data_IF_770399574518
#
_entry.id   IF_770399574518
#
_cell.length_a   1.000
_cell.length_b   1.000
_cell.length_c   1.000
_cell.angle_alpha   90.00
_cell.angle_beta   90.00
_cell.angle_gamma   90.00
#
_symmetry.space_group_name_H-M   'P 1'
#
loop_
_entity.id
_entity.type
_entity.pdbx_description
1 polymer ?
#
# COMPACT_ATOMS: atom_id res chain seq x y z
N UNK A 1 -14.93 -31.40 12.95
CA UNK A 1 -15.47 -29.80 13.97
C UNK A 1 -13.81 -29.12 14.33
N UNK A 2 -12.66 -29.72 14.48
CA UNK A 2 -11.64 -29.02 15.44
C UNK A 2 -10.99 -28.61 14.01
N UNK A 3 -11.18 -29.05 12.49
CA UNK A 3 -9.86 -28.51 11.80
C UNK A 3 -10.83 -27.05 11.18
N UNK A 4 -12.25 -27.27 11.08
CA UNK A 4 -12.91 -26.30 10.50
C UNK A 4 -13.23 -25.20 11.52
N UNK A 5 -12.74 -25.08 13.04
CA UNK A 5 -12.70 -24.13 13.75
C UNK A 5 -11.12 -22.99 13.13
N UNK A 6 -10.20 -24.08 13.58
CA UNK A 6 -8.74 -24.02 13.16
C UNK A 6 -8.41 -22.82 11.98
N UNK A 7 -9.68 -23.86 10.68
CA UNK A 7 -9.38 -22.58 9.60
C UNK A 7 -10.25 -21.52 9.51
N UNK A 8 -11.17 -21.39 10.31
CA UNK A 8 -12.27 -19.67 10.61
C UNK A 8 -11.06 -19.02 11.55
N UNK A 9 -10.23 -19.38 12.20
CA UNK A 9 -9.09 -18.87 12.76
C UNK A 9 -8.45 -18.21 11.68
N UNK A 10 -7.89 -18.69 10.85
CA UNK A 10 -7.04 -18.83 10.00
C UNK A 10 -7.89 -17.88 8.81
N UNK A 11 -8.87 -17.92 8.66
CA UNK A 11 -10.24 -17.02 7.96
C UNK A 11 -9.78 -15.25 8.59
N UNK A 12 -10.12 -15.15 9.91
CA UNK A 12 -10.03 -14.29 10.38
C UNK A 12 -8.69 -13.40 10.46
N UNK A 13 -7.73 -14.14 11.09
CA UNK A 13 -6.68 -13.49 11.33
C UNK A 13 -5.81 -13.17 9.42
N UNK A 14 -6.27 -13.96 8.52
CA UNK A 14 -5.51 -13.45 7.43
C UNK A 14 -6.65 -12.57 7.01
N UNK A 15 -7.96 -12.00 7.22
CA UNK A 15 -9.04 -11.35 6.65
C UNK A 15 -8.21 -9.88 8.00
N UNK A 16 -8.23 -9.79 9.34
CA UNK A 16 -7.92 -8.92 9.57
C UNK A 16 -5.95 -8.48 9.16
N UNK A 17 -4.90 -9.32 8.63
CA UNK A 17 -4.08 -8.40 7.98
C UNK A 17 -4.69 -8.11 6.91
N UNK A 18 -5.42 -8.80 5.62
CA UNK A 18 -5.40 -8.08 4.51
C UNK A 18 -6.28 -6.58 4.92
N UNK A 19 -7.39 -6.44 5.24
CA UNK A 19 -8.72 -5.01 5.38
C UNK A 19 -7.21 -4.15 6.29
N UNK A 20 -6.21 -4.86 7.28
CA UNK A 20 -5.69 -3.43 7.66
C UNK A 20 -4.47 -3.38 7.16
N UNK A 21 -3.86 -4.17 6.16
CA UNK A 21 -2.62 -3.86 5.12
C UNK A 21 -2.85 -4.00 3.51
N UNK A 22 -4.33 -4.11 2.99
CA UNK A 22 -4.32 -4.49 1.84
C UNK A 22 -3.96 -5.33 0.94
N UNK A 23 -3.70 -6.69 1.57
CA UNK A 23 -2.87 -7.67 1.27
C UNK A 23 -2.96 -8.93 2.19
N UNK A 24 -3.10 -10.36 1.80
CA UNK A 24 -1.87 -11.50 2.33
C UNK A 24 -3.54 -12.43 2.53
N UNK A 25 -4.41 -12.34 2.56
CA UNK A 25 -5.52 -12.89 2.84
C UNK A 25 -5.38 -14.30 1.86
N UNK A 26 -5.05 -14.15 0.70
CA UNK A 26 -4.98 -15.08 -0.38
C UNK A 26 -3.52 -16.13 0.01
N UNK A 27 -2.61 -15.38 -0.07
CA UNK A 27 -0.93 -15.69 0.40
C UNK A 27 -1.09 -17.00 1.69
N UNK A 28 -2.25 -15.89 2.98
CA UNK A 28 -1.68 -16.85 4.02
C UNK A 28 -2.84 -18.23 3.90
N UNK A 29 -3.93 -17.93 3.54
CA UNK A 29 -5.20 -19.24 3.65
C UNK A 29 -4.46 -19.85 2.38
N UNK A 30 -4.06 -20.04 1.10
CA UNK A 30 -3.76 -20.90 0.38
C UNK A 30 -1.89 -21.47 0.74
N UNK A 31 -1.09 -20.92 1.15
CA UNK A 31 -0.07 -21.41 2.14
C UNK A 31 -0.32 -22.26 2.82
N UNK A 32 -1.33 -22.49 3.87
CA UNK A 32 -2.19 -23.10 4.98
C UNK A 32 -2.68 -23.99 3.88
N UNK A 33 -3.45 -23.97 3.06
CA UNK A 33 -3.62 -24.85 2.34
C UNK A 33 -3.27 -26.04 1.59
N UNK A 34 -2.47 -25.42 0.94
CA UNK A 34 -1.04 -26.28 0.34
C UNK A 34 -0.26 -26.67 2.09
N UNK A 35 0.12 -26.73 3.16
CA UNK A 35 0.96 -27.45 3.64
C UNK A 35 -0.14 -28.51 4.14
N UNK A 36 -1.47 -28.34 4.37
CA UNK A 36 -2.05 -29.85 4.89
C UNK A 36 -2.53 -30.52 3.75
N UNK A 37 -1.69 -30.28 2.54
CA UNK A 37 -1.69 -30.75 1.19
C UNK A 37 -2.91 -30.49 -0.12
N UNK A 38 -3.74 -30.21 0.49
CA UNK A 38 -4.56 -29.18 -1.01
C UNK A 38 -3.75 -29.47 -1.97
N UNK A 39 -4.50 -29.81 -3.54
CA UNK A 39 -3.89 -29.49 -4.68
C UNK A 39 -4.23 -27.79 -5.00
N UNK A 40 -2.78 -27.43 -5.31
CA UNK A 40 -2.85 -26.55 -6.19
C UNK A 40 -4.02 -24.76 -6.46
N UNK A 41 -4.47 -26.03 -7.39
CA UNK A 41 -5.91 -25.17 -8.14
C UNK A 41 -6.89 -25.12 -7.06
N UNK A 42 -6.91 -26.59 -6.59
CA UNK A 42 -8.49 -26.91 -5.48
C UNK A 42 -7.81 -25.51 -4.42
N UNK A 43 -6.92 -25.22 -3.53
CA UNK A 43 -6.58 -24.37 -2.72
C UNK A 43 -6.77 -22.81 -3.18
N UNK A 44 -6.11 -22.37 -4.70
CA UNK A 44 -6.52 -21.14 -4.80
C UNK A 44 -7.88 -21.01 -5.36
N UNK A 45 -8.74 -21.58 -5.90
CA UNK A 45 -10.07 -21.76 -6.07
C UNK A 45 -10.87 -21.75 -4.99
N UNK A 46 -10.73 -22.32 -3.61
CA UNK A 46 -11.66 -22.38 -2.88
C UNK A 46 -11.42 -21.14 -1.80
N UNK A 47 -10.01 -20.43 -2.19
CA UNK A 47 -9.41 -19.42 -1.17
C UNK A 47 -10.12 -17.62 -2.33
N UNK A 48 -10.16 -17.78 -3.49
CA UNK A 48 -10.93 -16.24 -4.13
C UNK A 48 -12.43 -16.94 -3.40
N UNK A 49 -13.08 -17.91 -3.98
CA UNK A 49 -14.21 -18.12 -3.53
C UNK A 49 -14.72 -17.52 -2.25
N UNK A 50 -14.10 -17.92 -1.43
CA UNK A 50 -13.94 -17.29 0.07
C UNK A 50 -13.75 -15.66 -0.45
N UNK A 51 -13.02 -15.37 -0.96
CA UNK A 51 -12.27 -13.80 -0.95
C UNK A 51 -13.85 -12.84 -1.59
N UNK A 52 -14.30 -13.33 -2.22
CA UNK A 52 -15.73 -12.86 -2.90
C UNK A 52 -16.58 -12.38 -1.43
N UNK A 53 -16.77 -12.92 -0.38
CA UNK A 53 -17.67 -12.54 0.39
C UNK A 53 -16.64 -11.69 1.38
N UNK A 54 -15.44 -12.36 1.39
CA UNK A 54 -15.08 -11.82 2.72
C UNK A 54 -14.62 -9.71 1.99
N UNK A 55 -13.66 -9.95 1.14
CA UNK A 55 -13.39 -8.84 0.13
C UNK A 55 -14.86 -7.62 0.31
N UNK A 56 -16.10 -8.42 -0.31
CA UNK A 56 -17.34 -7.96 -0.26
C UNK A 56 -17.45 -6.86 0.92
N UNK A 57 -17.42 -7.88 2.34
CA UNK A 57 -17.77 -7.31 3.61
C UNK A 57 -16.83 -5.97 3.84
N UNK A 58 -15.19 -6.23 3.61
CA UNK A 58 -14.26 -5.46 3.50
C UNK A 58 -14.11 -4.26 2.94
N UNK A 59 -14.84 -4.02 1.50
CA UNK A 59 -15.13 -3.16 0.59
C UNK A 59 -15.89 -2.06 1.54
N UNK A 60 -17.46 -2.86 2.00
CA UNK A 60 -18.13 -2.24 2.15
C UNK A 60 -17.92 -1.30 3.44
N UNK A 61 -17.11 -1.95 4.81
CA UNK A 61 -16.68 -1.82 5.41
C UNK A 61 -15.26 -0.63 5.45
N UNK A 62 -14.42 -0.58 4.38
CA UNK A 62 -13.31 0.77 4.08
C UNK A 62 -14.39 1.85 3.56
N UNK A 63 -14.98 1.37 2.86
CA UNK A 63 -16.10 2.33 2.02
C UNK A 63 -16.68 3.31 3.06
N UNK A 64 -17.39 2.89 4.44
CA UNK A 64 -17.89 2.63 5.18
C UNK A 64 -17.06 4.47 6.35
N UNK A 65 -15.82 3.58 5.93
CA UNK A 65 -14.79 4.06 7.44
C UNK A 65 -14.32 5.33 5.83
N UNK A 66 -14.97 5.71 4.66
CA UNK A 66 -13.65 7.12 3.71
C UNK A 66 -12.84 6.50 3.45
N UNK A 67 -12.43 5.08 3.57
CA UNK A 67 -11.12 4.30 2.94
C UNK A 67 -11.24 4.04 1.35
N UNK A 68 -11.68 4.24 1.17
CA UNK A 68 -12.02 4.11 -0.58
C UNK A 68 -11.81 5.31 -1.97
N UNK A 69 -11.04 5.34 -2.64
CA UNK A 69 -11.00 6.07 -4.09
C UNK A 69 -11.60 5.03 -4.74
N UNK A 70 -12.68 5.26 -5.68
CA UNK A 70 -13.52 4.78 -6.17
C UNK A 70 -12.85 5.28 -8.45
N UNK A 71 -11.92 5.53 -7.90
CA UNK A 71 -11.19 6.47 -9.36
C UNK A 71 -10.29 5.13 -9.62
N UNK A 72 -9.28 5.04 -8.41
CA UNK A 72 -8.37 3.60 -8.48
C UNK A 72 -9.13 2.21 -8.83
N UNK A 73 -10.60 2.24 -7.97
CA UNK A 73 -10.90 0.99 -7.68
C UNK A 73 -11.62 0.57 -9.46
N UNK A 74 -12.64 1.59 -9.94
CA UNK A 74 -12.40 1.59 -11.08
C UNK A 74 -11.50 0.93 -12.32
N UNK A 75 -10.00 1.76 -12.11
CA UNK A 75 -9.27 1.26 -12.84
C UNK A 75 -8.16 0.55 -13.15
N UNK A 76 -8.72 -0.26 -11.47
CA UNK A 76 -7.37 -1.62 -11.10
C UNK A 76 -8.39 -3.03 -11.36
N UNK A 77 -9.80 -2.52 -10.96
CA UNK A 77 -10.43 -3.81 -10.86
C UNK A 77 -10.60 -4.55 -12.37
N UNK A 78 -11.06 -4.03 -13.22
CA UNK A 78 -11.64 -4.30 -14.54
C UNK A 78 -9.97 -5.16 -15.22
N UNK A 79 -9.21 -4.75 -15.26
CA UNK A 79 -7.95 -5.31 -15.71
C UNK A 79 -7.51 -6.57 -14.84
N UNK A 80 -7.61 -6.38 -13.84
CA UNK A 80 -7.36 -7.21 -12.48
C UNK A 80 -8.14 -8.31 -12.72
N UNK A 81 -9.42 -8.16 -13.13
CA UNK A 81 -10.46 -9.17 -13.29
C UNK A 81 -9.97 -10.17 -14.50
N UNK A 82 -9.81 -9.40 -15.44
CA UNK A 82 -9.26 -10.26 -17.06
C UNK A 82 -7.70 -11.05 -16.45
N UNK A 83 -7.01 -10.12 -15.84
CA UNK A 83 -5.92 -11.47 -15.54
C UNK A 83 -6.27 -12.21 -14.23
N UNK A 84 -6.89 -12.03 -13.69
CA UNK A 84 -7.14 -13.36 -12.63
C UNK A 84 -8.04 -14.17 -12.90
N UNK A 85 -8.60 -14.23 -14.23
CA UNK A 85 -9.66 -15.02 -14.78
C UNK A 85 -8.45 -15.74 -15.85
N UNK A 86 -7.51 -15.07 -16.60
CA UNK A 86 -6.59 -15.53 -17.14
C UNK A 86 -5.48 -16.65 -16.26
N UNK A 87 -5.16 -16.22 -15.03
CA UNK A 87 -4.63 -16.58 -14.35
C UNK A 87 -4.83 -17.71 -13.57
N UNK A 88 -6.33 -17.82 -13.42
CA UNK A 88 -7.07 -18.98 -12.72
C UNK A 88 -7.15 -20.21 -13.84
N UNK A 89 -7.54 -19.56 -15.00
CA UNK A 89 -7.46 -20.14 -16.41
C UNK A 89 -6.02 -21.14 -16.70
N UNK A 90 -5.10 -20.76 -16.47
CA UNK A 90 -3.79 -21.22 -16.66
C UNK A 90 -3.96 -22.16 -15.45
N UNK A 91 -3.71 -21.89 -14.45
CA UNK A 91 -3.80 -22.59 -13.25
C UNK A 91 -4.19 -23.92 -13.55
N UNK A 92 -5.90 -23.66 -13.79
CA UNK A 92 -6.90 -24.66 -14.08
C UNK A 92 -6.57 -25.85 -14.96
N UNK A 93 -5.50 -25.72 -16.01
CA UNK A 93 -4.73 -26.28 -16.86
C UNK A 93 -3.74 -26.97 -16.47
N UNK A 94 -3.07 -26.96 -15.54
CA UNK A 94 -1.87 -26.95 -15.22
C UNK A 94 -2.00 -28.07 -14.38
N UNK A 95 -0.74 -29.76 -14.63
CA UNK A 95 -1.54 -30.73 -13.66
C UNK A 95 -0.80 -30.62 -12.21
N UNK A 96 -2.01 -30.68 -11.12
CA UNK A 96 -1.47 -30.98 -9.98
C UNK A 96 -0.20 -31.13 -9.32
N UNK A 97 0.51 -32.16 -10.29
CA UNK A 97 1.91 -32.13 -9.54
C UNK A 97 2.82 -31.60 -9.97
N UNK A 98 2.64 -31.06 -11.32
CA UNK A 98 3.44 -29.65 -11.38
C UNK A 98 3.26 -28.61 -10.80
N UNK A 99 2.02 -27.98 -10.83
CA UNK A 99 1.84 -26.89 -10.03
C UNK A 99 1.96 -26.37 -8.77
N UNK A 100 2.01 -27.42 -7.95
CA UNK A 100 2.77 -26.93 -6.00
C UNK A 100 3.72 -26.45 -6.40
N UNK A 101 5.27 -27.22 -6.81
CA UNK A 101 6.84 -26.22 -6.82
C UNK A 101 6.28 -24.71 -7.22
N UNK A 102 5.59 -24.59 -8.11
CA UNK A 102 5.08 -23.55 -8.74
C UNK A 102 4.34 -22.33 -8.00
N UNK A 103 3.62 -23.00 -7.61
CA UNK A 103 2.40 -22.20 -6.95
C UNK A 103 3.35 -21.43 -5.49
N UNK A 104 4.13 -22.45 -4.78
CA UNK A 104 4.82 -22.36 -3.77
C UNK A 104 5.98 -21.63 -3.80
N UNK A 105 6.69 -21.78 -5.36
CA UNK A 105 8.06 -20.50 -5.65
C UNK A 105 6.95 -18.75 -6.29
N UNK A 106 5.68 -18.74 -6.43
CA UNK A 106 5.20 -17.57 -6.79
C UNK A 106 4.88 -17.16 -5.08
N UNK A 107 4.47 -18.33 -4.10
CA UNK A 107 4.30 -17.51 -2.39
C UNK A 107 5.30 -17.42 -1.93
N UNK A 108 6.48 -18.05 -2.35
CA UNK A 108 7.54 -17.77 -1.62
C UNK A 108 8.49 -16.07 -2.25
N UNK A 109 8.40 -16.40 -3.46
CA UNK A 109 8.87 -15.05 -3.97
C UNK A 109 8.26 -13.94 -3.46
N UNK A 110 6.94 -13.49 -3.47
CA UNK A 110 5.84 -12.93 -2.70
C UNK A 110 6.18 -12.50 -0.98
N UNK A 111 6.09 -13.74 -0.27
CA UNK A 111 6.57 -13.20 1.24
C UNK A 111 7.95 -12.65 0.84
N UNK A 112 8.93 -13.39 0.60
CA UNK A 112 10.53 -12.53 0.32
C UNK A 112 10.48 -11.22 0.14
N UNK A 113 9.35 -10.66 -1.02
CA UNK A 113 9.57 -9.48 -1.36
C UNK A 113 8.98 -8.59 -0.11
N UNK A 114 7.77 -9.31 0.46
CA UNK A 114 7.14 -8.14 1.65
C UNK A 114 8.29 -8.19 2.84
N UNK A 115 9.05 -9.50 3.11
CA UNK A 115 10.05 -9.42 4.17
C UNK A 115 11.17 -8.03 3.47
N UNK A 116 11.52 -8.12 2.71
CA UNK A 116 12.29 -7.40 2.05
C UNK A 116 11.26 -5.84 2.09
N UNK A 117 10.49 -5.74 1.86
CA UNK A 117 9.79 -4.18 1.28
C UNK A 117 9.13 -3.65 2.96
N UNK A 118 8.69 -4.45 3.54
CA UNK A 118 8.47 -3.86 4.86
C UNK A 118 9.82 -3.64 6.25
N UNK A 119 10.53 -4.57 5.48
CA UNK A 119 12.08 -4.22 6.48
C UNK A 119 12.68 -2.89 6.10
N UNK A 120 12.02 -2.14 5.06
CA UNK A 120 12.54 -1.04 4.88
C UNK A 120 11.57 0.47 5.18
N UNK A 121 11.71 1.78 5.46
CA UNK A 121 10.88 2.37 5.81
C UNK A 121 9.90 3.10 4.43
N UNK A 122 8.78 3.21 4.71
CA UNK A 122 7.92 3.26 3.62
C UNK A 122 7.80 4.98 3.20
N UNK A 123 8.13 5.56 1.85
CA UNK A 123 7.94 6.17 1.83
C UNK A 123 6.58 7.55 2.02
N UNK A 124 6.61 8.78 2.72
CA UNK A 124 4.99 9.48 2.79
C UNK A 124 5.56 10.71 2.53
N UNK A 125 6.43 10.94 1.65
CA UNK A 125 7.57 12.55 1.53
C UNK A 125 7.03 13.37 0.41
N UNK A 126 5.66 12.50 -0.29
CA UNK A 126 4.90 12.89 -1.45
C UNK A 126 3.37 13.17 -1.55
N UNK A 127 2.83 12.98 -0.69
CA UNK A 127 1.06 13.08 -0.38
C UNK A 127 0.51 14.10 -1.38
N UNK A 128 0.06 13.45 -2.58
CA UNK A 128 -0.71 14.32 -3.80
C UNK A 128 -0.43 14.31 -4.80
N UNK A 129 -1.40 14.26 -5.65
CA UNK A 129 -1.27 13.90 -7.39
C UNK A 129 -2.07 13.13 -7.52
N UNK A 130 -2.30 13.21 -8.90
CA UNK A 130 -3.12 11.61 -9.46
C UNK A 130 -2.48 10.35 -10.26
N UNK A 131 -3.12 9.18 -9.62
CA UNK A 131 -2.51 8.37 -10.50
C UNK A 131 -3.03 7.99 -11.83
N UNK A 132 -2.38 7.51 -12.54
CA UNK A 132 -2.51 7.93 -14.32
C UNK A 132 -3.23 6.15 -14.52
N UNK A 133 -4.22 5.88 -15.31
CA UNK A 133 -4.64 5.05 -15.97
C UNK A 133 -3.79 3.54 -16.25
N UNK A 134 -3.04 4.75 -17.46
CA UNK A 134 -1.89 4.19 -17.87
C UNK A 134 -0.77 3.44 -17.13
N UNK A 135 -0.62 3.54 -15.46
CA UNK A 135 0.32 2.49 -14.33
C UNK A 135 -1.19 1.90 -13.80
N UNK A 136 -2.15 2.20 -13.57
CA UNK A 136 -3.20 1.23 -13.07
C UNK A 136 -3.93 -0.13 -13.71
N UNK A 137 -3.99 0.34 -15.38
CA UNK A 137 -4.17 -0.81 -15.73
C UNK A 137 -3.15 -2.26 -16.06
N UNK A 138 -2.29 -1.93 -16.18
CA UNK A 138 -1.38 -2.86 -15.99
C UNK A 138 -0.70 -3.78 -14.84
N UNK A 139 -0.51 -2.58 -13.87
CA UNK A 139 -0.23 -3.41 -12.34
C UNK A 139 -1.66 -4.26 -11.78
N UNK A 140 -2.98 -3.70 -12.27
CA UNK A 140 -4.25 -4.46 -11.89
C UNK A 140 -3.85 -5.76 -12.60
N UNK A 141 -3.78 -5.73 -14.36
CA UNK A 141 -3.79 -7.15 -15.01
C UNK A 141 -2.52 -8.14 -14.56
N UNK A 142 -0.88 -7.47 -14.06
CA UNK A 142 -0.31 -8.39 -13.73
C UNK A 142 -0.71 -9.05 -12.24
N UNK A 143 -1.08 -7.93 -11.26
CA UNK A 143 -1.47 -8.20 -10.00
C UNK A 143 -2.57 -9.10 -9.79
N UNK A 144 -3.85 -9.33 -10.59
CA UNK A 144 -4.85 -10.21 -11.02
C UNK A 144 -4.23 -11.70 -11.16
N UNK A 145 -3.94 -11.63 -12.32
CA UNK A 145 -2.33 -12.66 -12.80
C UNK A 145 -2.28 -13.46 -11.72
N UNK A 146 -1.28 -12.96 -11.07
CA UNK A 146 -0.09 -13.25 -9.66
C UNK A 146 -1.18 -14.25 -9.12
N UNK A 147 -2.55 -13.34 -9.01
CA UNK A 147 -3.27 -13.50 -7.63
C UNK A 147 -3.95 -15.19 -7.89
N UNK A 148 -4.27 -15.48 -8.61
CA UNK A 148 -5.18 -16.39 -9.26
C UNK A 148 -4.15 -17.52 -9.41
N UNK A 149 -2.98 -17.95 -10.11
CA UNK A 149 -1.94 -18.25 -9.95
C UNK A 149 -1.06 -18.52 -8.84
N UNK A 150 -0.72 -18.18 -8.25
CA UNK A 150 -0.38 -17.53 -6.56
C UNK A 150 -1.08 -17.80 -5.51
N UNK A 151 -2.32 -18.16 -5.50
CA UNK A 151 -3.01 -17.84 -4.70
C UNK A 151 -3.00 -16.94 -3.43
N UNK A 152 -3.33 -15.43 -4.32
CA UNK A 152 -2.95 -14.52 -3.01
C UNK A 152 -2.48 -12.88 -3.44
N UNK A 153 -1.94 -12.84 -4.70
CA UNK A 153 -0.92 -12.17 -5.17
C UNK A 153 -1.38 -10.37 -5.16
N UNK A 154 -2.56 -10.73 -5.50
CA UNK A 154 -3.33 -9.09 -5.45
C UNK A 154 -2.94 -7.98 -4.67
N UNK A 155 -2.84 -8.13 -3.18
CA UNK A 155 -2.48 -7.22 -2.75
C UNK A 155 -1.24 -7.00 -2.22
N UNK A 156 -0.26 -8.04 -2.65
CA UNK A 156 1.58 -7.69 -2.46
C UNK A 156 2.13 -7.70 -3.65
N UNK A 157 1.50 -7.39 -4.68
CA UNK A 157 1.74 -6.85 -6.22
C UNK A 157 0.98 -5.42 -6.18
N UNK A 158 -0.06 -5.21 -5.59
CA UNK A 158 -0.94 -4.14 -6.10
C UNK A 158 -0.24 -2.88 -4.88
N UNK A 159 -0.60 -2.56 -3.77
CA UNK A 159 -0.70 -2.29 -2.63
C UNK A 159 0.69 -1.73 -2.54
N UNK A 160 1.35 -2.33 -2.01
CA UNK A 160 3.26 -1.80 -2.00
C UNK A 160 3.41 -0.90 -3.36
N UNK A 161 3.21 -1.31 -4.41
CA UNK A 161 2.79 -0.26 -6.08
C UNK A 161 2.63 0.52 -6.02
N UNK A 162 1.10 0.85 -5.03
CA UNK A 162 0.36 2.24 -4.85
C UNK A 162 0.79 3.29 -3.75
N UNK A 163 1.22 2.47 -2.33
CA UNK A 163 2.00 2.97 -1.48
C UNK A 163 3.21 3.99 -2.02
N UNK A 164 3.97 3.26 -2.85
CA UNK A 164 5.67 3.90 -3.03
C UNK A 164 4.93 4.84 -4.31
N UNK A 165 4.12 4.84 -4.99
CA UNK A 165 3.91 6.17 -5.44
C UNK A 165 3.74 7.22 -5.22
N UNK A 166 3.77 7.10 -3.52
CA UNK A 166 3.48 8.39 -2.51
C UNK A 166 2.00 8.96 -3.12
N UNK A 167 1.22 9.22 -3.78
CA UNK A 167 -0.20 9.81 -4.46
C UNK A 167 -1.03 10.13 -3.44
N UNK A 168 -1.19 8.55 -3.30
CA UNK A 168 -2.64 8.40 -1.85
C UNK A 168 -2.12 8.26 -0.74
N UNK A 169 -3.43 8.45 0.30
CA UNK A 169 -2.90 8.17 2.00
C UNK A 169 -2.83 6.84 1.82
N UNK A 170 -2.36 5.98 2.73
CA UNK A 170 -2.17 4.38 3.11
C UNK A 170 -3.55 4.16 2.60
N UNK A 171 -3.90 4.25 3.71
CA UNK A 171 -5.48 3.43 4.32
C UNK A 171 -6.54 4.19 3.20
N UNK A 172 -6.30 4.98 2.04
CA UNK A 172 -6.99 5.49 0.48
C UNK A 172 -6.40 4.20 -0.60
N UNK A 173 -5.30 3.80 -0.62
CA UNK A 173 -4.48 2.79 -1.04
C UNK A 173 -5.12 1.44 -0.85
N UNK A 174 -4.66 1.20 0.54
CA UNK A 174 -5.61 -0.01 1.73
C UNK A 174 -6.90 -0.70 1.08
N UNK A 175 -7.95 0.84 1.26
CA UNK A 175 -9.22 0.19 1.46
C UNK A 175 -9.93 0.20 0.10
N UNK A 176 -8.98 0.82 -1.49
CA UNK A 176 -9.22 0.65 -2.87
C UNK A 176 -8.78 -0.59 -3.32
N UNK A 177 -7.73 -0.69 -3.19
CA UNK A 177 -6.67 -2.13 -3.15
C UNK A 177 -8.00 -3.43 -2.98
N UNK A 178 -8.52 -3.70 -1.07
CA UNK A 178 -9.19 -4.40 -0.83
C UNK A 178 -10.92 -4.44 -2.10
N UNK A 179 -11.16 -3.08 -1.86
CA UNK A 179 -12.64 -3.21 -2.37
C UNK A 179 -12.27 -3.52 -3.99
N UNK A 180 -11.52 -3.43 -4.64
CA UNK A 180 -11.63 -3.64 -6.20
C UNK A 180 -11.16 -5.38 -6.10
N UNK A 181 -10.56 -5.96 -5.34
CA UNK A 181 -10.37 -7.28 -4.95
C UNK A 181 -11.51 -8.27 -5.19
N UNK A 182 -12.87 -7.53 -4.65
CA UNK A 182 -14.09 -8.12 -4.91
C UNK A 182 -14.39 -8.87 -6.33
N UNK A 183 -14.03 -8.03 -7.00
CA UNK A 183 -14.60 -7.84 -8.65
C UNK A 183 -12.79 -8.82 -9.12
N UNK A 184 -12.00 -8.83 -8.77
CA UNK A 184 -11.10 -9.64 -9.12
C UNK A 184 -11.01 -11.08 -8.59
N UNK A 185 -11.41 -11.37 -7.36
CA UNK A 185 -11.78 -12.37 -6.54
C UNK A 185 -12.92 -13.57 -7.53
N UNK A 186 -14.06 -12.37 -7.44
CA UNK A 186 -15.26 -12.95 -8.56
C UNK A 186 -14.84 -13.54 -10.03
N UNK A 187 -13.47 -12.74 -10.31
CA UNK A 187 -13.50 -13.36 -11.76
C UNK A 187 -12.01 -14.83 -11.98
N UNK A 188 -11.58 -14.43 -10.86
CA UNK A 188 -10.82 -15.95 -10.62
C UNK A 188 -11.60 -16.99 -9.97
N UNK A 189 -12.99 -16.79 -9.15
CA UNK A 189 -13.50 -17.93 -9.25
C UNK A 189 -14.27 -18.63 -10.28
N UNK A 190 -14.88 -17.65 -11.11
CA UNK A 190 -15.20 -17.54 -12.49
C UNK A 190 -14.69 -18.74 -13.17
N UNK A 191 -13.17 -18.53 -13.45
CA UNK A 191 -12.22 -19.19 -14.19
C UNK A 191 -12.10 -20.31 -13.62
N UNK A 192 -11.91 -20.84 -12.30
CA UNK A 192 -11.87 -21.81 -11.81
C UNK A 192 -13.18 -22.54 -11.82
N UNK A 193 -14.48 -22.41 -11.62
CA UNK A 193 -15.61 -23.01 -11.91
C UNK A 193 -16.03 -23.46 -13.43
N UNK A 194 -15.34 -22.40 -14.60
CA UNK A 194 -15.22 -23.22 -15.89
C UNK A 194 -14.07 -24.16 -15.82
N UNK A 195 -12.67 -23.76 -15.58
CA UNK A 195 -11.71 -25.02 -15.82
C UNK A 195 -11.75 -26.23 -14.48
N UNK A 196 -12.08 -26.36 -13.54
CA UNK A 196 -12.36 -27.17 -12.81
C UNK A 196 -13.71 -27.99 -12.28
N UNK A 197 -15.17 -27.24 -12.68
CA UNK A 197 -16.15 -27.21 -12.05
C UNK A 197 -16.58 -26.89 -10.68
N UNK A 198 -17.71 -27.84 -9.88
CA UNK A 198 -17.39 -27.85 -8.43
C UNK A 198 -16.84 -28.22 -7.86
N UNK A 199 -16.83 -29.41 -8.54
CA UNK A 199 -15.60 -30.07 -7.65
C UNK A 199 -13.92 -29.69 -7.11
N UNK A 200 -13.36 -28.48 -7.98
CA UNK A 200 -12.74 -27.68 -7.58
C UNK A 200 -12.62 -26.62 -5.98
N UNK A 201 -13.76 -26.65 -5.81
CA UNK A 201 -14.35 -25.63 -4.64
C UNK A 201 -13.89 -26.84 -3.06
N UNK A 202 -13.40 -26.66 -2.27
CA UNK A 202 -13.30 -27.39 -1.16
C UNK A 202 -14.67 -26.67 -0.12
N UNK A 203 -15.73 -26.43 -0.11
CA UNK A 203 -17.41 -25.87 -0.16
C UNK A 203 -16.82 -25.89 1.56
N UNK A 204 -16.42 -27.02 2.61
CA UNK A 204 -16.36 -26.63 4.04
C UNK A 204 -15.44 -25.68 4.37
N UNK A 205 -14.35 -25.46 3.77
CA UNK A 205 -13.19 -24.66 3.95
C UNK A 205 -13.32 -23.02 3.34
N UNK A 206 -14.08 -23.28 1.99
CA UNK A 206 -14.49 -21.94 2.18
C UNK A 206 -15.79 -21.34 3.05
N UNK A 207 -16.63 -22.13 3.28
CA UNK A 207 -17.68 -21.66 4.38
C UNK A 207 -16.80 -21.11 5.56
N UNK A 208 -15.87 -21.71 6.08
CA UNK A 208 -14.88 -22.10 7.11
C UNK A 208 -13.70 -20.35 7.39
N UNK A 209 -13.45 -20.54 5.83
CA UNK A 209 -12.36 -19.34 5.93
C UNK A 209 -13.58 -17.88 5.66
N UNK A 210 -14.72 -17.88 4.86
CA UNK A 210 -15.23 -16.99 5.12
C UNK A 210 -16.19 -16.24 5.90
N UNK A 211 -16.14 -17.41 6.85
CA UNK A 211 -17.01 -17.23 8.31
C UNK A 211 -15.81 -16.06 9.31
N UNK A 212 -14.61 -16.67 9.19
CA UNK A 212 -13.81 -15.79 9.72
C UNK A 212 -13.48 -14.72 9.12
N UNK A 213 -13.06 -14.47 7.98
CA UNK A 213 -13.12 -13.34 7.29
C UNK A 213 -13.97 -12.34 7.35
N UNK A 214 -15.22 -12.56 7.35
CA UNK A 214 -16.56 -11.72 7.18
C UNK A 214 -16.32 -11.26 9.05
N UNK A 215 -16.23 -11.80 9.82
CA UNK A 215 -16.32 -11.66 11.52
C UNK A 215 -14.87 -10.21 11.29
N UNK A 216 -14.17 -10.98 10.92
CA UNK A 216 -12.65 -9.88 10.94
C UNK A 216 -12.95 -8.33 9.77
N UNK A 217 -13.46 -7.94 8.90
CA UNK A 217 -13.39 -7.45 7.48
C UNK A 217 -13.80 -5.81 8.20
N UNK A 218 -14.81 -5.61 9.00
CA UNK A 218 -14.81 -4.59 9.91
C UNK A 218 -13.88 -3.88 10.90
N UNK A 219 -13.24 -5.47 11.32
CA UNK A 219 -12.73 -4.49 12.49
C UNK A 219 -11.30 -4.17 11.69
N UNK A 220 -10.49 -5.07 10.57
CA UNK A 220 -9.41 -4.89 10.05
C UNK A 220 -9.67 -3.34 9.66
N UNK A 221 -10.60 -3.17 8.50
CA UNK A 221 -11.24 -1.69 7.95
C UNK A 221 -10.87 -0.43 8.83
N UNK A 222 -11.38 -0.62 10.05
CA UNK A 222 -10.70 -0.02 11.08
C UNK A 222 -9.10 0.31 11.37
N UNK A 223 -8.73 -0.62 11.50
CA UNK A 223 -7.76 -1.00 12.16
C UNK A 223 -6.52 -0.55 11.09
N UNK A 224 -6.36 -0.44 10.26
CA UNK A 224 -5.97 0.35 9.02
C UNK A 224 -5.48 1.81 9.10
N UNK A 225 -5.71 2.42 10.23
CA UNK A 225 -5.27 4.09 10.90
C UNK A 225 -4.49 3.24 11.91
N UNK A 226 -4.60 2.33 12.56
CA UNK A 226 -3.82 2.24 14.20
C UNK A 226 -2.32 1.30 13.89
N UNK A 227 -2.54 0.59 12.64
CA UNK A 227 -1.63 -0.70 13.14
C UNK A 227 -0.39 -0.50 11.93
N UNK A 228 0.75 -0.71 12.18
CA UNK A 228 2.13 -0.75 12.15
C UNK A 228 2.10 -2.01 10.68
N UNK A 229 2.16 -1.38 9.89
CA UNK A 229 2.03 -1.95 8.47
C UNK A 229 3.84 -2.80 8.40
N UNK A 230 4.88 -2.18 8.63
CA UNK A 230 6.15 -2.78 8.76
C UNK A 230 5.93 -3.98 9.40
N UNK A 231 5.46 -3.64 10.40
CA UNK A 231 5.43 -4.84 11.64
C UNK A 231 5.06 -6.55 11.12
N UNK A 232 3.34 -6.28 10.63
CA UNK A 232 2.92 -7.18 10.34
C UNK A 232 3.52 -7.76 8.98
N UNK A 233 3.43 -6.65 8.05
CA UNK A 233 4.01 -7.20 6.73
C UNK A 233 5.70 -8.21 6.90
N UNK A 234 6.11 -8.12 7.64
CA UNK A 234 7.38 -8.77 7.80
C UNK A 234 7.23 -9.79 8.82
N UNK A 235 6.61 -9.59 9.59
CA UNK A 235 5.71 -11.20 10.43
C UNK A 235 4.95 -12.05 9.21
N UNK A 236 4.45 -11.26 8.55
CA UNK A 236 3.16 -12.39 7.72
C UNK A 236 4.11 -12.81 6.43
N UNK A 237 4.77 -11.90 5.53
CA UNK A 237 6.27 -12.22 4.51
C UNK A 237 7.08 -13.80 5.62
N UNK A 238 7.36 -13.49 6.56
CA UNK A 238 8.44 -14.43 7.00
C UNK A 238 7.79 -16.09 7.02
N UNK A 239 6.31 -15.89 7.40
CA UNK A 239 5.90 -16.89 8.33
C UNK A 239 5.57 -17.90 6.33
N UNK A 240 5.12 -16.88 5.20
CA UNK A 240 5.19 -17.20 3.87
C UNK A 240 6.17 -18.31 3.60
N UNK A 241 7.47 -17.27 3.43
CA UNK A 241 8.85 -17.91 2.92
C UNK A 241 9.05 -18.90 4.22
N UNK A 242 8.96 -19.49 4.85
CA UNK A 242 9.20 -20.51 5.85
C UNK A 242 8.35 -21.50 5.39
N UNK A 243 7.04 -21.30 5.30
CA UNK A 243 6.18 -22.82 4.85
C UNK A 243 6.04 -22.97 3.61
N UNK A 244 6.22 -22.13 2.32
CA UNK A 244 6.64 -22.58 1.02
C UNK A 244 8.11 -23.01 0.78
N UNK A 245 8.89 -22.54 1.58
CA UNK A 245 10.21 -23.03 1.50
C UNK A 245 10.41 -24.70 1.92
N UNK A 246 9.56 -25.34 2.36
CA UNK A 246 9.24 -26.78 2.79
C UNK A 246 8.87 -27.43 1.84
N UNK A 247 7.92 -26.59 0.86
CA UNK A 247 7.38 -26.87 -0.81
C UNK A 247 8.50 -27.24 -1.83
N UNK A 248 9.22 -26.30 -1.68
CA UNK A 248 10.39 -25.82 -2.60
C UNK A 248 11.75 -27.04 -2.55
N UNK A 249 12.14 -26.97 -1.14
CA UNK A 249 13.22 -27.72 -0.23
C UNK A 249 12.22 -29.35 -0.76
N UNK A 250 11.18 -29.82 -0.44
CA UNK A 250 10.89 -31.04 -0.87
C UNK A 250 10.71 -31.43 -2.59
N UNK A 251 10.75 -30.32 -2.97
CA UNK A 251 10.97 -30.37 -4.77
C UNK A 251 11.81 -30.85 -5.17
N UNK A 252 12.84 -29.77 -4.18
CA UNK A 252 14.31 -30.09 -5.18
C UNK A 252 15.15 -31.23 -4.52
N UNK A 253 14.38 -31.85 -4.03
CA UNK A 253 14.81 -33.37 -3.10
C UNK A 253 16.29 -32.94 -2.51
N UNK A 254 16.50 -31.66 -1.81
CA UNK A 254 17.15 -31.78 -0.62
C UNK A 254 16.98 -32.28 0.68
N UNK A 255 18.20 -33.38 0.98
CA UNK A 255 18.06 -34.09 1.94
C UNK A 255 19.14 -33.97 2.89
N UNK A 256 19.17 -34.44 4.37
CA UNK A 256 20.35 -34.66 4.99
C UNK A 256 20.44 -32.74 5.56
N UNK A 257 21.55 -32.80 6.48
CA UNK A 257 22.51 -31.46 7.06
C UNK A 257 22.11 -30.13 5.99
N UNK A 258 21.88 -30.16 4.50
CA UNK A 258 21.53 -28.70 4.00
C UNK A 258 20.20 -28.75 4.50
N UNK A 259 19.14 -29.13 4.95
CA UNK A 259 17.55 -28.91 4.64
C UNK A 259 17.31 -27.72 6.41
N UNK A 260 18.24 -28.40 7.69
CA UNK A 260 17.72 -27.57 9.02
C UNK A 260 18.62 -26.07 8.64
N UNK A 261 19.72 -26.42 8.12
CA UNK A 261 20.53 -24.95 7.64
C UNK A 261 20.05 -23.79 6.87
N UNK A 262 19.32 -24.43 5.93
CA UNK A 262 18.29 -23.79 5.17
C UNK A 262 17.15 -22.59 5.98
N UNK A 263 16.41 -23.80 6.81
CA UNK A 263 15.69 -23.34 7.36
C UNK A 263 16.22 -22.02 8.78
N UNK A 264 17.55 -22.35 9.15
CA UNK A 264 18.02 -21.76 10.18
C UNK A 264 18.42 -20.30 9.28
N UNK A 265 18.94 -20.71 7.89
CA UNK A 265 18.85 -19.10 7.06
C UNK A 265 18.04 -18.44 7.18
N UNK A 266 16.56 -18.79 6.75
CA UNK A 266 15.06 -18.23 6.78
C UNK A 266 14.98 -17.87 7.59
N UNK A 267 15.00 -18.34 9.08
CA UNK A 267 14.67 -17.94 10.22
C UNK A 267 15.19 -16.62 10.74
N UNK A 268 17.03 -16.59 10.57
CA UNK A 268 18.17 -15.61 11.22
C UNK A 268 17.02 -14.39 9.73
N UNK A 269 17.21 -14.46 8.90
CA UNK A 269 16.74 -13.50 7.72
C UNK A 269 15.49 -12.96 7.95
N UNK A 270 14.82 -13.84 8.91
CA UNK A 270 13.06 -13.39 9.44
C UNK A 270 13.15 -12.19 10.31
N UNK A 271 14.49 -13.14 11.57
CA UNK A 271 14.59 -12.06 12.72
C UNK A 271 15.39 -10.76 12.51
N UNK A 272 16.32 -10.60 11.79
CA UNK A 272 16.91 -9.82 10.97
C UNK A 272 15.79 -8.48 10.08
N UNK A 273 14.92 -9.19 9.18
CA UNK A 273 13.92 -8.35 8.58
C UNK A 273 12.63 -7.40 9.50
N UNK A 274 12.77 -8.64 11.29
CA UNK A 274 11.47 -8.11 12.03
C UNK A 274 12.53 -7.25 12.86
N UNK A 275 13.73 -7.05 13.09
CA UNK A 275 14.53 -6.55 13.83
C UNK A 275 14.19 -4.86 12.84
N UNK A 276 14.71 -5.11 11.78
CA UNK A 276 14.83 -3.88 10.97
C UNK A 276 13.22 -3.40 10.60
N UNK A 277 12.58 -3.55 10.64
CA UNK A 277 10.87 -3.34 10.42
C UNK A 277 10.83 -2.80 11.59
N UNK A 278 11.03 -3.02 12.97
CA UNK A 278 11.04 -2.34 14.25
C UNK A 278 11.83 -1.06 14.35
N UNK A 279 13.14 -0.80 14.06
CA UNK A 279 14.22 -0.27 13.71
C UNK A 279 13.29 1.18 12.75
N UNK A 280 13.32 0.84 11.63
CA UNK A 280 12.36 1.40 10.72
C UNK A 280 10.86 2.33 11.09
N UNK A 281 10.26 1.70 12.10
CA UNK A 281 9.28 2.04 12.49
C UNK A 281 9.46 2.96 13.36
N UNK A 282 10.36 2.84 14.42
CA UNK A 282 11.11 3.70 15.67
C UNK A 282 11.52 5.06 14.93
N UNK A 283 11.86 5.00 13.31
CA UNK A 283 13.04 6.33 13.09
C UNK A 283 11.40 6.77 12.44
N UNK A 284 11.01 6.24 11.67
CA UNK A 284 9.38 6.75 11.18
C UNK A 284 8.93 7.58 12.81
N UNK A 285 8.58 6.96 13.60
CA UNK A 285 7.81 7.75 14.57
C UNK A 285 8.68 9.22 15.37
N UNK A 286 10.25 8.83 15.58
CA UNK A 286 10.74 10.17 15.89
C UNK A 286 10.42 11.32 14.71
N UNK A 287 10.78 10.72 13.46
CA UNK A 287 10.86 11.89 12.60
C UNK A 287 9.62 12.48 12.80
N UNK A 288 8.28 11.84 12.69
CA UNK A 288 6.67 12.83 12.49
C UNK A 288 6.87 13.06 14.07
N UNK A 289 7.22 12.88 15.13
CA UNK A 289 7.33 13.61 16.60
C UNK A 289 8.40 15.11 16.49
N UNK A 290 9.34 14.88 15.32
CA UNK A 290 10.20 16.35 15.01
C UNK A 290 9.91 17.19 13.93
N UNK A 291 9.32 16.33 13.10
CA UNK A 291 8.35 17.40 12.31
C UNK A 291 7.29 18.44 12.79
N UNK A 292 6.20 17.34 13.24
CA UNK A 292 4.96 17.75 14.51
C UNK A 292 5.97 19.04 15.43
N UNK A 293 6.60 18.55 15.85
CA UNK A 293 7.26 19.81 16.94
C UNK A 293 8.10 20.98 16.36
N UNK A 294 8.58 20.73 14.99
CA UNK A 294 8.87 22.42 14.07
C UNK A 294 7.53 22.54 13.93
N UNK A 295 7.02 22.22 13.35
CA UNK A 295 6.02 23.03 12.20
C UNK A 295 5.08 23.24 13.54
N UNK A 296 4.99 23.41 14.63
CA UNK A 296 4.69 24.46 15.95
C UNK A 296 5.33 25.03 16.22
N UNK A 297 5.88 24.99 16.71
CA UNK A 297 7.32 26.15 16.63
C UNK A 297 7.15 27.57 15.82
N UNK A 298 7.08 26.79 13.84
CA UNK A 298 7.06 27.99 12.80
C UNK A 298 5.49 28.11 13.50
N UNK A 299 4.68 27.93 13.34
CA UNK A 299 2.95 28.47 13.81
C UNK A 299 3.00 28.89 14.93
N UNK A 300 3.48 28.78 15.84
CA UNK A 300 3.75 29.84 17.08
C UNK A 300 4.46 31.20 16.61
N UNK A 301 5.70 30.86 15.96
CA UNK A 301 6.78 32.05 15.75
C UNK A 301 5.79 33.23 14.45
N UNK A 302 5.04 32.46 13.77
CA UNK A 302 4.26 33.39 12.53
C UNK A 302 3.02 33.75 13.46
N UNK A 303 2.46 33.20 14.84
CA UNK A 303 1.18 33.33 15.31
C UNK A 303 1.34 34.78 16.49
N UNK A 304 2.92 35.02 16.47
CA UNK A 304 3.26 35.89 17.69
C UNK A 304 2.94 37.43 16.85
N UNK A 305 2.62 38.46 17.80
CA UNK A 305 2.04 39.53 17.25
C UNK A 305 3.06 40.22 16.79
N UNK A 306 3.22 40.93 16.06
CA UNK A 306 4.05 42.28 15.34
C UNK A 306 3.50 43.39 16.44
N UNK A 307 4.28 43.22 17.63
CA UNK A 307 4.59 44.33 18.62
C UNK A 307 4.98 44.97 18.48
N UNK A 308 6.63 44.25 18.37
CA UNK A 308 8.14 44.60 18.24
C UNK A 308 8.39 45.55 16.99
N UNK A 309 7.42 45.95 16.25
CA UNK A 309 7.91 46.70 14.92
C UNK A 309 7.35 48.22 15.41
N UNK A 310 6.78 48.49 16.14
CA UNK A 310 6.12 50.08 16.53
C UNK A 310 7.04 50.85 17.34
N UNK A 311 8.10 49.84 18.11
CA UNK A 311 8.42 50.54 19.47
C UNK A 311 9.57 50.72 19.41
N UNK A 312 10.51 50.67 17.95
CA UNK A 312 11.74 51.30 17.61
C UNK A 312 11.69 52.51 16.52
N UNK A 313 10.16 52.83 16.15
CA UNK A 313 10.22 54.02 15.46
C UNK A 313 9.65 55.21 16.83
N UNK A 314 8.82 54.71 17.24
CA UNK A 314 8.81 55.72 18.67
C UNK A 314 9.73 56.32 19.22
N UNK A 315 11.12 56.24 19.43
CA UNK A 315 11.97 56.20 19.94
C UNK A 315 12.93 57.28 19.05
N UNK A 316 12.67 57.29 17.72
CA UNK A 316 13.53 58.28 16.61
C UNK A 316 12.56 59.56 16.51
N UNK A 317 11.53 59.64 16.66
CA UNK A 317 10.52 61.07 16.73
C UNK A 317 11.16 61.86 17.80
N UNK A 318 11.44 61.70 18.56
CA UNK A 318 11.88 62.40 19.72
C UNK A 318 13.08 63.42 19.60
N UNK A 319 14.23 62.81 18.35
CA UNK A 319 15.54 63.35 18.25
C UNK A 319 15.23 64.55 17.70
N UNK A 320 14.30 64.75 16.61
CA UNK A 320 14.46 65.12 15.34
C UNK A 320 13.86 66.97 15.63
N UNK A 321 13.19 66.98 16.51
CA UNK A 321 12.12 68.11 16.76
C UNK A 321 13.18 69.21 17.49
N UNK A 322 14.40 68.91 17.53
CA UNK A 322 15.35 70.68 18.20
C UNK A 322 16.53 70.59 17.31
N UNK A 323 16.63 71.57 16.30
CA UNK A 323 17.34 72.20 15.46
C UNK A 323 16.80 72.71 14.14
N UNK A 324 15.68 73.89 14.21
CA UNK A 324 15.72 74.74 13.29
C UNK A 324 15.54 76.37 13.77
N UNK A 325 16.73 77.00 13.03
CA UNK A 325 16.72 78.79 13.44
C UNK A 325 17.19 78.93 11.69
N UNK A 326 16.48 79.99 11.57
CA UNK A 326 16.49 80.30 10.39
C UNK A 326 17.78 81.46 10.14
N UNK A 327 18.43 81.09 8.82
CA UNK A 327 19.32 82.43 8.24
C UNK A 327 19.22 82.83 6.44
N UNK A 328 18.58 83.41 5.87
CA UNK A 328 18.69 83.97 4.66
C UNK A 328 19.95 83.85 3.63
N UNK A 329 19.08 84.31 2.59
CA UNK A 329 19.43 84.91 1.16
C UNK A 329 20.06 83.68 0.33
N UNK A 330 20.24 83.75 -0.83
CA UNK A 330 19.56 84.74 -2.08
C UNK A 330 19.54 84.42 -3.64
N UNK A 331 18.64 84.98 -4.47
CA UNK A 331 19.18 84.94 -5.71
C UNK A 331 18.91 83.65 -6.88
N UNK A 332 18.04 83.74 -7.84
CA UNK A 332 17.82 83.40 -9.53
C UNK A 332 18.97 83.83 -10.33
N UNK A 333 18.58 83.68 -11.47
CA UNK A 333 17.80 82.37 -12.61
C UNK A 333 18.55 81.97 -13.71
N UNK A 334 18.28 81.18 -14.47
CA UNK A 334 17.90 80.87 -15.81
C UNK A 334 18.35 79.67 -16.34
N UNK A 335 16.68 79.60 -17.21
CA UNK A 335 17.41 78.95 -18.48
C UNK A 335 16.40 77.32 -18.86
N UNK A 336 15.66 77.63 -19.66
CA UNK A 336 15.38 76.36 -20.80
C UNK A 336 14.71 75.50 -21.13
N UNK A 337 13.21 75.67 -21.49
CA UNK A 337 12.60 75.09 -22.82
C UNK A 337 12.83 73.56 -23.16
N UNK A 338 11.32 72.82 -22.79
CA UNK A 338 10.59 72.07 -23.79
C UNK A 338 10.94 71.80 -25.09
N UNK A 339 10.59 70.50 -25.71
CA UNK A 339 10.00 69.45 -24.99
C UNK A 339 10.17 68.46 -26.17
N UNK A 340 9.26 66.74 -26.44
CA UNK A 340 8.43 66.36 -27.35
C UNK A 340 9.54 65.14 -28.18
N UNK A 341 8.26 64.24 -28.39
CA UNK A 341 8.79 63.23 -29.82
C UNK A 341 8.50 61.96 -28.88
N UNK A 342 7.44 60.93 -28.71
CA UNK A 342 6.47 59.96 -29.86
C UNK A 342 7.55 59.14 -30.50
N UNK A 343 6.36 57.85 -30.65
CA UNK A 343 6.75 56.80 -31.75
C UNK A 343 7.65 55.66 -31.43
N UNK A 344 7.56 54.24 -31.26
CA UNK A 344 6.61 53.75 -32.34
C UNK A 344 6.46 52.62 -32.25
N UNK A 345 5.75 51.32 -32.30
CA UNK A 345 5.22 50.23 -32.94
C UNK A 345 6.48 49.09 -33.42
N UNK A 346 5.88 47.90 -33.76
CA UNK A 346 6.51 46.79 -33.94
C UNK A 346 6.90 45.43 -33.32
N UNK A 347 5.58 44.37 -33.08
CA UNK A 347 5.17 43.31 -34.27
C UNK A 347 6.34 41.90 -34.04
N UNK A 348 5.71 41.03 -34.23
CA UNK A 348 6.13 39.86 -34.37
C UNK A 348 6.21 38.52 -33.64
N UNK A 349 5.32 37.91 -33.11
CA UNK A 349 4.73 36.64 -33.80
C UNK A 349 5.98 35.31 -33.62
N UNK A 350 5.42 34.22 -33.54
CA UNK A 350 5.54 32.74 -33.76
C UNK A 350 7.04 32.32 -33.02
N UNK A 351 7.05 31.53 -32.10
CA UNK A 351 6.88 29.87 -32.38
C UNK A 351 6.76 29.32 -31.31
#
# INVERSE_FOLDING_TARGET
MRKLLVLALVGLAAQLVDGSLGMAYGLTSSTLLLVVGVAPAAASASVHLAEIGTTFAAGVAHWRFGNVDWRVVSRIALPGAIGAFAGATLLSSISTRSAAPWMAGILFTLGAYLLVRFSRPLRTDRIGGRLRGRFLGPLGLVAGFVDATGGGGWGPVATPALLVSGRLEPRKVIGSVDTAEFVVAGAASVGFLIGLGTEGFLLPTVLALLIGGLIAAPLAAWLVRIVPAQLLGAAVGGVIVLTNARTLIRSAELNGPVRPALYALLAAGWLAALVFAVRALRRARVTASTTEAATAATTVAEAAPVTASKAVTASRAVTEAVTDTPSGHAAEPHGGSVPAGLGGTGTSSAR
#
